data_IF_920640575054
#
_entry.id   IF_920640575054
#
_cell.length_a   1.000
_cell.length_b   1.000
_cell.length_c   1.000
_cell.angle_alpha   90.00
_cell.angle_beta   90.00
_cell.angle_gamma   90.00
#
_symmetry.space_group_name_H-M   'P 1'
#
loop_
_entity.id
_entity.type
_entity.pdbx_description
1 polymer ?
#
# COMPACT_ATOMS: atom_id res chain seq x y z
N UNK A 1 6.67 -11.27 5.84
CA UNK A 1 7.00 -9.87 6.77
C UNK A 1 5.44 -9.29 6.17
N UNK A 2 5.40 -8.30 7.37
CA UNK A 2 4.17 -7.28 7.04
C UNK A 2 3.78 -6.59 5.94
N UNK A 3 2.90 -6.54 5.23
CA UNK A 3 3.13 -5.71 4.34
C UNK A 3 2.07 -4.86 4.24
N UNK A 4 1.89 -3.34 3.90
CA UNK A 4 0.76 -3.00 3.74
C UNK A 4 1.11 -1.50 2.51
N UNK A 5 -0.25 -1.69 1.70
CA UNK A 5 -0.52 -1.45 0.34
C UNK A 5 -1.33 0.13 0.70
N UNK A 6 -1.18 1.20 0.47
CA UNK A 6 -1.82 1.95 0.43
C UNK A 6 -2.30 2.85 -0.97
N UNK A 7 -3.22 3.06 -1.35
CA UNK A 7 -3.71 4.02 -2.18
C UNK A 7 -4.98 5.48 -1.62
N UNK A 8 -5.30 5.53 -2.95
CA UNK A 8 -6.59 6.15 -1.99
C UNK A 8 -8.08 5.49 -1.70
N UNK A 9 -9.05 5.22 -2.67
CA UNK A 9 -10.07 4.43 -1.54
C UNK A 9 -9.79 3.12 -1.45
N UNK A 10 -8.84 2.46 -1.74
CA UNK A 10 -8.84 1.28 -1.58
C UNK A 10 -9.33 0.01 -2.06
N UNK A 11 -9.73 0.28 -4.15
CA UNK A 11 -10.72 -0.64 -4.71
C UNK A 11 -9.81 -0.83 -5.67
N UNK A 12 -8.28 -0.47 -6.01
CA UNK A 12 -7.92 -0.83 -7.38
C UNK A 12 -6.35 -1.32 -7.09
N UNK A 13 -5.53 -0.36 -7.39
CA UNK A 13 -4.18 -0.39 -7.25
C UNK A 13 -3.25 -1.30 -6.03
N UNK A 14 -3.89 -0.62 -4.62
CA UNK A 14 -3.32 -1.56 -3.25
C UNK A 14 -4.24 -2.80 -3.08
N UNK A 15 -5.44 -2.62 -3.60
CA UNK A 15 -6.16 -4.25 -3.38
C UNK A 15 -5.57 -5.47 -4.18
N UNK A 16 -5.27 -4.86 -5.58
CA UNK A 16 -4.64 -5.41 -6.27
C UNK A 16 -3.26 -6.64 -5.81
N UNK A 17 -2.38 -5.27 -5.12
CA UNK A 17 -1.09 -5.48 -4.07
C UNK A 17 -1.94 -6.76 -3.38
N UNK A 18 -2.60 -6.25 -2.27
CA UNK A 18 -2.60 -7.07 -1.23
C UNK A 18 -3.07 -8.59 -1.95
N UNK A 19 -4.08 -8.85 -3.57
CA UNK A 19 -4.11 -9.97 -3.89
C UNK A 19 -2.98 -10.75 -4.65
N UNK A 20 -2.05 -10.25 -4.65
CA UNK A 20 -1.02 -10.19 -5.14
C UNK A 20 0.16 -11.10 -4.04
N UNK A 21 0.47 -10.36 -3.20
CA UNK A 21 1.74 -10.42 -2.23
C UNK A 21 1.06 -11.32 -1.36
N UNK A 22 -0.64 -11.18 -0.65
CA UNK A 22 -0.86 -12.17 0.93
C UNK A 22 -0.51 -13.63 0.53
N UNK A 23 0.27 -13.81 1.51
CA UNK A 23 0.75 -15.60 1.35
C UNK A 23 1.89 -15.76 0.67
N UNK A 24 2.34 -14.99 -0.21
CA UNK A 24 3.47 -14.66 -1.46
C UNK A 24 4.67 -15.02 -0.40
N UNK A 25 5.96 -16.06 -0.72
CA UNK A 25 7.04 -16.08 -0.02
C UNK A 25 6.46 -16.02 1.39
N UNK A 26 5.70 -16.41 2.32
CA UNK A 26 4.98 -16.45 3.67
C UNK A 26 4.62 -14.73 3.73
N UNK A 27 4.72 -13.59 3.28
CA UNK A 27 4.61 -12.72 3.47
C UNK A 27 2.81 -12.95 4.02
N UNK A 28 2.65 -11.84 4.79
CA UNK A 28 1.25 -11.43 4.98
C UNK A 28 1.33 -9.78 4.64
N UNK A 29 -0.20 -9.61 3.57
CA UNK A 29 -0.17 -8.47 2.88
C UNK A 29 -1.86 -7.81 3.08
N UNK A 30 -1.93 -6.43 3.26
CA UNK A 30 -2.97 -5.82 3.77
C UNK A 30 -3.16 -4.55 3.29
N UNK A 31 -4.26 -4.29 2.98
CA UNK A 31 -4.28 -2.93 1.86
C UNK A 31 -5.52 -1.89 2.82
N UNK A 32 -4.92 -0.78 2.27
CA UNK A 32 -5.78 0.28 2.54
C UNK A 32 -6.43 1.87 1.85
N UNK A 33 -6.95 2.94 2.35
CA UNK A 33 -7.22 4.17 1.57
C UNK A 33 -6.83 4.97 2.25
N UNK A 34 -5.93 6.30 1.84
CA UNK A 34 -6.24 7.72 2.91
C UNK A 34 -7.60 8.14 3.06
N UNK A 35 -8.53 8.07 1.78
CA UNK A 35 -10.13 8.59 1.81
C UNK A 35 -10.56 8.47 2.88
N UNK A 36 -11.72 9.67 3.04
CA UNK A 36 -12.43 9.03 4.02
C UNK A 36 -13.50 8.14 3.47
N UNK A 37 -13.88 7.67 2.42
CA UNK A 37 -14.71 6.92 1.85
C UNK A 37 -14.12 5.89 1.29
N UNK A 38 -12.70 5.30 1.23
CA UNK A 38 -12.08 4.09 1.24
C UNK A 38 -12.86 2.79 1.95
N UNK A 39 -12.67 1.83 0.84
CA UNK A 39 -13.58 0.59 0.92
C UNK A 39 -12.56 -0.05 2.03
N UNK A 40 -11.59 -0.09 2.65
CA UNK A 40 -11.00 0.07 4.30
C UNK A 40 -9.59 1.32 4.43
N UNK A 41 -10.39 1.98 5.49
CA UNK A 41 -9.77 3.11 5.65
C UNK A 41 -7.94 3.00 6.73
N UNK A 42 -7.18 3.50 6.47
CA UNK A 42 -6.31 3.57 6.81
C UNK A 42 -6.36 3.73 8.37
N UNK A 43 -5.61 3.24 8.95
CA UNK A 43 -5.99 3.55 10.54
C UNK A 43 -4.48 3.27 11.04
N UNK A 44 -4.15 4.11 12.44
CA UNK A 44 -2.85 3.70 13.05
C UNK A 44 -2.48 2.34 13.32
N UNK A 45 -3.76 1.52 13.33
CA UNK A 45 -3.63 -0.17 14.18
C UNK A 45 -2.84 -0.54 12.55
N UNK A 46 -3.30 -0.49 11.56
CA UNK A 46 -2.77 -1.03 10.31
C UNK A 46 -1.24 -0.33 9.94
N UNK A 47 -1.18 0.61 10.50
CA UNK A 47 0.39 1.20 10.17
C UNK A 47 1.54 0.84 11.45
N UNK A 48 0.69 0.28 12.61
CA UNK A 48 1.51 0.09 13.49
C UNK A 48 1.98 -1.62 13.43
N UNK A 49 0.65 -2.63 12.76
CA UNK A 49 0.87 -3.50 12.35
C UNK A 49 2.23 -3.65 10.83
N UNK A 50 2.11 -2.99 10.57
CA UNK A 50 3.24 -3.10 9.21
C UNK A 50 4.73 -3.26 9.17
N UNK A 51 5.26 -3.83 8.96
CA UNK A 51 6.84 -3.87 8.97
C UNK A 51 7.22 -2.99 7.34
N UNK A 52 6.38 -3.17 6.34
CA UNK A 52 6.64 -2.15 5.15
C UNK A 52 5.49 -1.41 4.74
N UNK A 53 5.71 -0.05 4.74
CA UNK A 53 4.50 0.40 3.80
C UNK A 53 4.34 1.07 2.48
N UNK A 54 3.44 0.49 1.33
CA UNK A 54 4.02 0.66 0.34
C UNK A 54 2.93 1.87 -0.36
N UNK A 55 2.98 3.15 -1.03
CA UNK A 55 2.59 3.71 -1.04
C UNK A 55 2.00 4.27 -3.00
N UNK A 56 1.37 4.24 -3.71
CA UNK A 56 1.04 4.24 -5.02
C UNK A 56 1.76 5.60 -5.40
N UNK A 57 1.55 6.69 -4.17
CA UNK A 57 1.84 8.10 -5.30
C UNK A 57 2.56 9.18 -3.91
N UNK A 58 3.21 9.76 -4.07
CA UNK A 58 3.77 11.01 -3.16
C UNK A 58 2.20 11.70 -2.26
N UNK A 59 1.66 11.77 -2.78
CA UNK A 59 0.32 11.98 -2.13
C UNK A 59 0.47 11.48 -0.92
N UNK A 60 -0.06 10.16 -1.25
CA UNK A 60 -0.55 8.88 0.41
C UNK A 60 0.40 9.00 0.85
N UNK A 61 1.69 9.01 0.72
CA UNK A 61 3.01 9.40 1.59
C UNK A 61 2.96 10.75 2.23
N UNK A 62 2.76 11.56 1.88
CA UNK A 62 2.15 13.05 2.52
C UNK A 62 1.29 13.06 3.61
N UNK A 63 -0.07 12.77 2.98
CA UNK A 63 -1.30 12.38 3.86
C UNK A 63 -1.08 11.37 5.27
N UNK A 64 -0.23 10.32 4.52
CA UNK A 64 0.24 9.17 6.08
C UNK A 64 1.04 10.07 7.07
N UNK A 65 1.79 10.96 6.59
CA UNK A 65 2.74 11.88 7.57
C UNK A 65 2.04 12.90 8.32
N UNK A 66 1.06 13.33 7.57
CA UNK A 66 0.36 14.55 7.93
C UNK A 66 -0.67 14.10 9.06
N UNK A 67 -1.24 12.66 9.18
CA UNK A 67 -2.14 12.48 9.94
C UNK A 67 -1.73 11.59 10.93
N UNK A 68 -0.35 10.69 10.54
CA UNK A 68 -0.13 9.67 11.60
C UNK A 68 1.65 9.81 12.10
N UNK A 69 1.92 10.94 12.66
CA UNK A 69 3.66 11.64 12.09
C UNK A 69 4.00 10.65 13.28
N UNK A 70 3.71 10.45 14.40
CA UNK A 70 4.13 10.02 15.41
C UNK A 70 4.96 8.32 15.39
N UNK A 71 3.55 7.64 14.50
CA UNK A 71 3.49 6.18 13.88
C UNK A 71 4.76 5.83 12.85
N UNK A 72 5.18 6.85 12.27
CA UNK A 72 6.41 6.46 11.51
C UNK A 72 7.81 6.81 11.78
N UNK A 73 7.93 7.05 12.78
CA UNK A 73 9.41 7.20 13.29
C UNK A 73 10.48 5.80 12.91
N UNK A 74 10.19 4.58 12.89
CA UNK A 74 10.55 3.62 12.62
C UNK A 74 9.92 2.47 11.62
N UNK A 75 8.87 3.13 10.70
CA UNK A 75 8.48 2.49 9.64
C UNK A 75 9.07 2.92 7.91
N UNK A 76 9.08 2.09 7.56
CA UNK A 76 9.95 2.16 5.94
C UNK A 76 8.37 1.93 5.44
N UNK A 77 8.57 3.32 4.82
CA UNK A 77 7.25 3.80 3.76
C UNK A 77 8.38 3.99 2.23
N UNK A 78 8.10 3.40 1.62
CA UNK A 78 8.09 3.01 0.08
C UNK A 78 6.80 3.43 -1.30
N UNK A 79 7.34 4.87 -1.39
CA UNK A 79 6.58 5.20 -2.79
C UNK A 79 7.09 4.47 -4.13
N UNK A 80 5.82 4.28 -4.56
CA UNK A 80 5.91 2.85 -5.96
C UNK A 80 5.46 4.08 -6.92
N UNK A 81 5.34 4.86 -6.83
CA UNK A 81 4.92 6.28 -7.79
C UNK A 81 3.97 5.78 -9.03
N UNK A 82 3.31 4.18 -8.96
CA UNK A 82 2.22 4.04 -9.83
C UNK A 82 1.14 4.87 -10.16
N UNK A 83 0.87 5.29 -11.31
CA UNK A 83 -0.67 6.40 -11.54
C UNK A 83 -1.58 5.89 -11.40
N UNK A 84 -2.62 6.87 -11.00
CA UNK A 84 -4.26 5.89 -10.86
C UNK A 84 -5.25 5.89 -11.92
N UNK A 85 -4.48 5.51 -12.90
CA UNK A 85 -5.35 4.73 -14.60
C UNK A 85 -5.71 3.39 -14.84
N UNK A 86 -5.08 2.03 -13.62
CA UNK A 86 -5.44 0.66 -13.94
C UNK A 86 -6.55 0.57 -13.11
N UNK A 87 -7.37 -0.81 -13.57
CA UNK A 87 -8.20 -1.40 -13.23
C UNK A 87 -8.17 -2.09 -12.09
N UNK A 88 -9.21 -3.07 -11.19
CA UNK A 88 -9.00 -3.83 -10.08
C UNK A 88 -8.25 -5.00 -11.07
N UNK A 89 -7.31 -5.86 -10.53
CA UNK A 89 -6.53 -6.84 -11.28
C UNK A 89 -6.26 -6.57 -12.78
N UNK A 90 -5.86 -5.48 -12.88
CA UNK A 90 -4.97 -5.52 -14.14
C UNK A 90 -4.02 -5.70 -14.52
N UNK A 91 -3.46 -6.31 -15.99
CA UNK A 91 -2.31 -7.16 -16.54
C UNK A 91 -1.58 -6.11 -16.01
N UNK A 92 -0.92 -4.97 -16.53
CA UNK A 92 0.09 -4.24 -16.53
C UNK A 92 0.04 -3.88 -15.43
N UNK A 93 -0.94 -3.61 -14.61
CA UNK A 93 -0.64 -3.39 -13.13
C UNK A 93 0.06 -4.37 -11.97
N UNK A 94 -0.36 -5.93 -12.30
CA UNK A 94 -0.23 -6.69 -11.99
C UNK A 94 1.27 -6.86 -12.11
N UNK A 95 1.97 -6.64 -13.14
CA UNK A 95 3.35 -6.47 -13.75
C UNK A 95 4.41 -5.57 -13.06
N UNK A 96 3.60 -4.99 -12.87
CA UNK A 96 4.58 -3.14 -12.52
C UNK A 96 4.84 -3.21 -10.83
N UNK A 97 3.59 -4.01 -10.06
CA UNK A 97 3.44 -4.50 -8.73
C UNK A 97 4.44 -5.42 -8.04
N UNK A 98 4.52 -6.43 -9.17
CA UNK A 98 5.90 -7.50 -8.86
C UNK A 98 6.62 -7.12 -9.32
N UNK A 99 6.81 -6.18 -10.26
CA UNK A 99 8.71 -6.35 -10.28
C UNK A 99 8.94 -4.86 -9.15
N UNK A 100 7.85 -3.80 -8.77
CA UNK A 100 8.47 -2.78 -8.03
C UNK A 100 8.28 -2.99 -6.55
N UNK A 101 7.81 -3.76 -6.08
CA UNK A 101 7.80 -4.29 -4.61
C UNK A 101 8.59 -5.63 -4.16
N UNK A 102 8.86 -6.61 -5.58
CA UNK A 102 10.07 -7.90 -5.52
C UNK A 102 11.46 -6.90 -5.21
N UNK A 103 11.64 -6.21 -6.00
CA UNK A 103 12.86 -5.19 -6.34
C UNK A 103 13.39 -4.16 -4.70
N UNK A 104 12.23 -4.09 -3.98
CA UNK A 104 12.32 -3.32 -2.81
C UNK A 104 12.21 -4.76 -1.21
N UNK A 105 11.80 -5.29 -1.25
CA UNK A 105 12.04 -6.83 -0.52
C UNK A 105 13.22 -7.79 -0.53
#
# INVERSE_FOLDING_TARGET
MKLLFVCSQNKRRSLTAEKLFDGFEGHQARSAGTENNSRIKLTAGLIGWADVIFCMEKKHVRRIREKYPDMLQDKRIICLNIPDEFEFMDEDLQEILISSVSAEL
#
